data_IF_900740108138
#
_entry.id   IF_900740108138
#
_cell.length_a   1.000
_cell.length_b   1.000
_cell.length_c   1.000
_cell.angle_alpha   90.00
_cell.angle_beta   90.00
_cell.angle_gamma   90.00
#
_symmetry.space_group_name_H-M   'P 1'
#
loop_
_entity.id
_entity.type
_entity.pdbx_description
1 polymer ?
#
# COMPACT_ATOMS: atom_id res chain seq x y z
N UNK A 1 -4.33 18.66 19.64
CA UNK A 1 -4.86 18.06 18.68
C UNK A 1 -3.29 17.91 18.21
N UNK A 2 -3.66 16.40 17.52
CA UNK A 2 -2.22 16.17 16.59
C UNK A 2 -2.90 16.63 15.29
N UNK A 3 -2.07 17.50 15.02
CA UNK A 3 -2.40 17.94 13.61
C UNK A 3 -1.80 17.13 12.11
N UNK A 4 -1.59 15.74 12.79
CA UNK A 4 -1.48 14.71 12.06
C UNK A 4 -2.38 13.90 11.29
N UNK A 5 -2.70 13.39 9.94
CA UNK A 5 -3.73 12.67 9.46
C UNK A 5 -3.73 11.37 9.96
N UNK A 6 -4.74 10.48 10.72
CA UNK A 6 -5.01 9.16 10.76
C UNK A 6 -4.50 8.13 9.72
N UNK A 7 -4.27 7.08 9.82
CA UNK A 7 -4.18 6.19 8.63
C UNK A 7 -5.36 5.66 8.40
N UNK A 8 -6.93 6.17 9.17
CA UNK A 8 -8.21 6.16 8.37
C UNK A 8 -8.52 7.33 7.49
N UNK A 9 -8.12 8.62 8.03
CA UNK A 9 -8.50 9.76 7.09
C UNK A 9 -7.70 9.65 5.73
N UNK A 10 -6.15 9.08 5.95
CA UNK A 10 -5.32 8.92 5.14
C UNK A 10 -6.01 7.54 3.68
N UNK A 11 -6.58 6.77 4.42
CA UNK A 11 -6.90 5.57 3.52
C UNK A 11 -8.36 5.82 3.11
N UNK A 12 -9.02 6.70 3.83
CA UNK A 12 -10.41 7.04 2.96
C UNK A 12 -10.31 8.40 1.79
N UNK A 13 -9.31 9.01 2.06
CA UNK A 13 -9.07 10.11 1.12
C UNK A 13 -7.96 9.64 -0.44
N UNK A 14 -7.46 8.20 -0.11
CA UNK A 14 -7.26 7.46 -1.28
C UNK A 14 -8.41 7.13 -2.15
N UNK A 15 -9.23 6.38 -1.27
CA UNK A 15 -10.65 5.52 -1.69
C UNK A 15 -10.74 6.79 -2.62
N UNK A 16 -11.71 7.73 -1.90
CA UNK A 16 -12.12 8.48 -2.26
C UNK A 16 -11.56 9.03 -3.93
N UNK A 17 -10.22 9.20 -3.80
CA UNK A 17 -9.56 9.13 -5.05
C UNK A 17 -10.14 8.18 -6.14
N UNK A 18 -9.97 6.92 -5.80
CA UNK A 18 -9.88 5.64 -6.38
C UNK A 18 -11.13 5.80 -6.98
N UNK A 19 -12.39 5.76 -6.00
CA UNK A 19 -14.04 5.84 -6.57
C UNK A 19 -14.29 7.04 -7.81
N UNK A 20 -13.56 8.44 -7.61
CA UNK A 20 -13.51 9.35 -9.02
C UNK A 20 -12.78 9.37 -10.02
N UNK A 21 -12.21 7.69 -10.30
CA UNK A 21 -11.21 7.70 -11.49
C UNK A 21 -12.34 6.68 -12.45
N UNK A 22 -12.89 7.16 -13.38
CA UNK A 22 -13.72 6.96 -14.33
C UNK A 22 -13.99 5.60 -14.73
N UNK A 23 -12.75 4.87 -15.01
CA UNK A 23 -12.59 3.08 -14.73
C UNK A 23 -12.97 2.48 -13.85
N UNK A 24 -13.21 2.91 -12.74
CA UNK A 24 -13.88 2.35 -11.26
C UNK A 24 -15.02 2.29 -11.38
N UNK A 25 -15.38 0.70 -10.81
CA UNK A 25 -16.66 0.12 -10.91
C UNK A 25 -17.16 0.61 -9.84
N UNK A 26 -16.32 -0.12 -8.48
CA UNK A 26 -16.73 -0.20 -7.22
C UNK A 26 -15.71 -0.65 -6.61
N UNK A 27 -15.61 -0.35 -5.23
CA UNK A 27 -14.76 -0.40 -4.06
C UNK A 27 -15.15 -1.19 -3.24
N UNK A 28 -14.77 -2.49 -2.29
CA UNK A 28 -15.55 -2.66 -1.16
C UNK A 28 -14.48 -3.16 -0.41
N UNK A 29 -14.60 -2.48 1.25
CA UNK A 29 -13.79 -2.44 2.00
C UNK A 29 -13.77 -3.99 2.74
N UNK A 30 -12.45 -4.99 2.56
CA UNK A 30 -12.46 -6.82 3.46
C UNK A 30 -12.52 -6.70 4.51
N UNK A 31 -11.19 -6.12 4.84
CA UNK A 31 -10.43 -5.86 6.39
C UNK A 31 -9.84 -4.47 6.49
N UNK A 32 -8.86 -4.45 7.66
CA UNK A 32 -8.74 -2.99 7.87
C UNK A 32 -8.04 -1.87 7.34
N UNK A 33 -7.29 -3.07 6.10
CA UNK A 33 -5.87 -2.47 5.48
C UNK A 33 -5.88 -3.24 4.03
N UNK A 34 -7.21 -3.89 3.87
CA UNK A 34 -7.64 -4.86 2.34
C UNK A 34 -8.54 -4.25 1.83
N UNK A 35 -8.80 -3.96 0.67
CA UNK A 35 -9.56 -3.52 -0.52
C UNK A 35 -10.15 -3.96 -1.61
N UNK A 36 -11.05 -4.47 -2.09
CA UNK A 36 -11.05 -5.17 -3.70
C UNK A 36 -11.51 -3.73 -4.18
N UNK A 37 -10.93 -3.83 -5.37
CA UNK A 37 -11.06 -2.59 -6.56
C UNK A 37 -12.04 -3.40 -7.81
N UNK A 38 -13.39 -2.68 -8.18
CA UNK A 38 -13.50 -3.02 -9.32
C UNK A 38 -13.77 -2.51 -10.61
N UNK A 39 -12.67 -2.67 -12.02
CA UNK A 39 -12.91 -2.17 -12.81
C UNK A 39 -13.67 -3.06 -14.17
N UNK A 40 -13.88 -2.52 -15.31
CA UNK A 40 -14.29 -3.22 -16.35
C UNK A 40 -13.31 -4.54 -16.88
N UNK A 41 -12.51 -4.53 -16.38
CA UNK A 41 -11.31 -6.08 -16.88
C UNK A 41 -11.11 -6.78 -15.62
N UNK A 42 -11.83 -6.06 -14.45
CA UNK A 42 -11.73 -7.45 -13.70
C UNK A 42 -11.98 -6.99 -12.21
N UNK A 43 -11.58 -7.72 -11.11
CA UNK A 43 -11.52 -7.28 -9.89
C UNK A 43 -10.22 -7.57 -9.09
N UNK A 44 -9.22 -6.91 -8.93
CA UNK A 44 -7.84 -6.54 -7.84
C UNK A 44 -8.54 -6.65 -6.26
N UNK A 45 -7.12 -6.78 -5.67
CA UNK A 45 -7.10 -6.36 -4.33
C UNK A 45 -5.90 -5.59 -3.88
N UNK A 46 -6.17 -4.85 -3.00
CA UNK A 46 -4.99 -3.74 -2.25
C UNK A 46 -5.29 -3.67 -0.96
N UNK A 47 -3.98 -4.05 -0.64
CA UNK A 47 -3.21 -3.69 0.61
C UNK A 47 -2.70 -2.19 1.42
N UNK A 48 -3.79 -1.47 1.72
CA UNK A 48 -3.04 -0.20 1.70
C UNK A 48 -2.11 -0.45 3.17
N UNK A 49 -0.62 0.41 2.66
CA UNK A 49 0.58 0.92 3.59
C UNK A 49 0.22 2.26 3.83
N UNK A 50 0.61 2.71 5.31
CA UNK A 50 0.50 4.45 5.17
C UNK A 50 2.06 4.78 5.47
N UNK A 51 2.68 5.83 4.97
CA UNK A 51 3.91 6.34 5.56
C UNK A 51 3.40 6.74 6.45
N UNK A 52 4.13 6.76 8.06
CA UNK A 52 3.58 7.81 9.24
C UNK A 52 4.44 9.52 9.02
N UNK A 53 4.86 9.72 8.20
CA UNK A 53 5.04 10.85 7.85
C UNK A 53 4.66 11.97 6.85
N UNK A 54 3.25 11.80 6.07
CA UNK A 54 2.18 11.93 5.77
C UNK A 54 2.09 13.80 5.92
N UNK A 55 2.66 14.19 4.75
CA UNK A 55 2.27 15.71 4.83
C UNK A 55 3.48 16.42 5.24
N UNK A 56 4.23 15.67 5.71
CA UNK A 56 5.53 16.25 6.65
C UNK A 56 6.82 16.60 5.72
N UNK A 57 6.89 17.54 5.11
CA UNK A 57 8.13 18.36 3.63
C UNK A 57 9.69 18.37 4.05
N UNK A 58 9.56 18.05 5.84
CA UNK A 58 10.88 17.92 6.94
C UNK A 58 11.14 16.60 7.43
N UNK A 59 10.17 15.70 7.07
CA UNK A 59 10.20 14.50 7.72
C UNK A 59 10.98 13.51 7.76
N UNK A 60 11.69 12.62 8.51
CA UNK A 60 12.76 11.77 7.84
C UNK A 60 12.04 10.90 6.64
N UNK A 61 12.85 9.61 5.78
CA UNK A 61 12.87 8.90 5.41
C UNK A 61 11.72 8.16 5.75
N UNK A 62 10.25 8.05 5.21
CA UNK A 62 9.12 7.92 6.45
C UNK A 62 8.87 6.55 6.06
N UNK A 63 9.02 5.72 7.33
CA UNK A 63 8.42 4.05 7.24
C UNK A 63 7.11 3.98 7.06
N UNK A 64 6.76 2.58 5.96
CA UNK A 64 5.57 2.81 6.31
C UNK A 64 4.97 1.11 7.14
N UNK A 65 3.85 1.68 7.55
CA UNK A 65 3.23 1.46 8.40
C UNK A 65 2.21 0.17 7.58
N UNK A 66 2.27 -0.93 8.13
CA UNK A 66 0.97 -1.96 7.74
C UNK A 66 1.94 -3.23 7.77
N UNK A 67 1.23 -4.58 8.17
CA UNK A 67 1.35 -5.49 8.01
C UNK A 67 0.24 -6.49 7.32
N UNK A 68 0.51 -7.82 6.76
CA UNK A 68 -0.26 -8.28 6.02
C UNK A 68 0.45 -9.83 6.55
N UNK A 69 -1.04 -10.85 5.90
CA UNK A 69 -0.59 -12.27 6.39
C UNK A 69 0.51 -12.98 5.62
N UNK A 70 1.34 -13.99 6.39
CA UNK A 70 1.83 -14.80 5.70
C UNK A 70 1.57 -15.36 4.44
N UNK A 71 0.23 -16.12 4.64
CA UNK A 71 -0.30 -17.21 4.25
C UNK A 71 -1.40 -16.41 3.18
N UNK A 72 -1.42 -15.18 2.92
CA UNK A 72 -2.33 -14.62 1.41
C UNK A 72 -1.90 -15.41 0.30
N UNK A 73 -3.11 -16.17 0.31
CA UNK A 73 -2.37 -16.83 -0.89
C UNK A 73 -2.33 -15.46 -1.98
N UNK A 74 -1.24 -16.28 -2.87
CA UNK A 74 -0.53 -15.42 -4.67
C UNK A 74 -2.02 -15.91 -5.89
N UNK A 75 -3.03 -15.87 -5.43
CA UNK A 75 -4.16 -16.76 -6.41
C UNK A 75 -5.22 -15.85 -6.84
N UNK A 76 -4.99 -14.16 -6.40
CA UNK A 76 -6.12 -13.39 -7.02
C UNK A 76 -4.74 -12.27 -7.27
N UNK A 77 -5.07 -11.59 -7.98
CA UNK A 77 -4.36 -10.06 -8.64
C UNK A 77 -4.65 -9.27 -7.26
N UNK A 78 -3.20 -9.25 -6.65
CA UNK A 78 -3.10 -8.78 -5.51
C UNK A 78 -2.24 -7.93 -5.26
N UNK A 79 -2.54 -6.41 -4.77
CA UNK A 79 -1.42 -4.93 -5.00
C UNK A 79 -1.41 -4.81 -3.45
N UNK A 80 -0.05 -4.26 -3.44
CA UNK A 80 0.42 -3.72 -1.74
C UNK A 80 0.66 -2.00 -2.52
N UNK A 81 -0.16 -1.21 -1.82
CA UNK A 81 -0.37 0.16 -2.37
C UNK A 81 0.09 1.05 -1.06
N UNK A 82 1.56 1.62 -1.65
CA UNK A 82 2.03 2.38 -0.36
C UNK A 82 2.21 3.90 -0.23
N UNK A 83 1.15 4.12 0.72
CA UNK A 83 1.31 5.64 0.47
C UNK A 83 1.92 6.20 1.12
N UNK A 84 2.96 7.23 0.16
CA UNK A 84 4.03 8.17 0.32
C UNK A 84 3.63 9.51 1.40
N UNK A 85 4.85 10.37 1.31
CA UNK A 85 5.27 11.21 2.48
C UNK A 85 3.82 12.83 1.57
N UNK A 86 3.14 12.26 0.57
CA UNK A 86 2.55 12.96 -0.45
C UNK A 86 1.49 12.88 -0.86
N UNK A 87 0.56 13.55 -1.49
CA UNK A 87 -0.31 12.76 -1.89
C UNK A 87 -0.97 12.12 -3.23
N UNK A 88 0.06 13.07 -3.94
CA UNK A 88 0.90 11.79 -5.52
C UNK A 88 2.08 11.20 -5.14
N UNK A 89 2.25 10.85 -4.00
CA UNK A 89 3.61 9.82 -3.69
C UNK A 89 2.96 8.34 -3.31
N UNK A 90 1.82 7.96 -4.14
CA UNK A 90 1.18 6.75 -4.16
C UNK A 90 2.26 5.32 -5.29
N UNK A 91 2.73 4.33 -4.38
CA UNK A 91 3.36 3.03 -5.39
C UNK A 91 2.51 1.57 -5.25
N UNK A 92 2.43 1.29 -6.11
CA UNK A 92 1.39 0.02 -6.48
C UNK A 92 2.68 -0.84 -6.75
N UNK A 93 2.76 -2.11 -5.81
CA UNK A 93 3.41 -3.10 -5.91
C UNK A 93 2.73 -4.02 -6.25
N UNK A 94 3.11 -5.03 -6.89
CA UNK A 94 2.45 -6.20 -7.31
C UNK A 94 2.66 -7.63 -6.29
N UNK A 95 2.03 -8.22 -5.39
CA UNK A 95 2.13 -9.18 -4.50
C UNK A 95 3.62 -10.01 -4.90
N UNK A 96 3.18 -10.79 -6.28
CA UNK A 96 4.85 -11.43 -6.50
C UNK A 96 6.04 -10.60 -6.35
N UNK A 97 5.69 -9.36 -6.94
CA UNK A 97 7.15 -8.62 -6.92
C UNK A 97 7.49 -8.42 -5.79
N UNK A 98 6.65 -7.80 -4.29
CA UNK A 98 6.57 -7.42 -3.51
C UNK A 98 7.39 -8.65 -2.52
N UNK A 99 7.13 -9.77 -2.92
CA UNK A 99 7.25 -11.38 -2.13
C UNK A 99 8.48 -11.77 -2.70
N UNK A 100 8.87 -11.00 -3.95
CA UNK A 100 11.10 -11.31 -4.53
C UNK A 100 11.87 -11.35 -3.20
N UNK A 101 13.06 -11.54 -3.87
CA UNK A 101 14.30 -10.86 -3.10
C UNK A 101 14.52 -9.60 -3.60
N UNK A 102 13.87 -8.99 -4.09
CA UNK A 102 13.93 -7.48 -4.43
C UNK A 102 13.55 -7.06 -3.10
N UNK A 103 12.50 -7.34 -2.50
CA UNK A 103 12.29 -6.37 -1.35
C UNK A 103 12.75 -6.88 -0.03
N UNK A 104 13.14 -6.11 1.11
CA UNK A 104 13.47 -7.05 2.64
C UNK A 104 12.60 -6.86 3.10
N UNK A 105 11.81 -7.92 3.15
CA UNK A 105 10.65 -8.20 4.63
C UNK A 105 11.13 -8.51 5.63
N UNK A 106 10.35 -8.34 6.72
CA UNK A 106 10.48 -8.81 7.71
C UNK A 106 9.25 -9.42 8.53
N UNK A 107 9.45 -10.20 9.47
CA UNK A 107 7.89 -10.51 10.36
C UNK A 107 8.12 -9.01 11.18
N UNK A 108 6.34 -9.38 11.88
CA UNK A 108 6.15 -7.69 12.67
C UNK A 108 6.89 -7.52 13.73
N UNK A 109 6.59 -9.11 14.46
CA UNK A 109 7.12 -9.09 15.50
C UNK A 109 8.20 -10.83 15.41
N UNK A 110 9.08 -11.25 16.60
CA UNK A 110 9.60 -12.42 16.73
C UNK A 110 8.74 -13.58 16.77
N UNK A 111 8.95 -14.31 15.92
CA UNK A 111 7.91 -15.69 15.81
C UNK A 111 6.15 -14.91 15.22
N UNK A 112 5.75 -13.92 14.82
CA UNK A 112 5.20 -13.09 14.01
C UNK A 112 4.13 -13.75 12.67
N UNK A 113 2.99 -13.88 12.68
CA UNK A 113 2.53 -14.47 11.42
C UNK A 113 1.85 -13.29 10.35
N UNK A 114 2.65 -12.35 10.66
CA UNK A 114 2.69 -11.05 9.31
C UNK A 114 3.92 -10.66 8.79
N UNK A 115 4.08 -10.55 7.68
CA UNK A 115 5.05 -9.48 6.95
C UNK A 115 4.94 -8.58 6.89
N UNK A 116 6.23 -7.50 7.35
CA UNK A 116 6.19 -6.07 6.97
C UNK A 116 7.24 -5.44 6.34
N UNK A 117 7.24 -4.35 5.10
CA UNK A 117 8.27 -4.26 4.60
C UNK A 117 9.34 -3.19 5.81
N UNK A 118 10.49 -3.58 5.78
CA UNK A 118 11.81 -3.24 6.53
C UNK A 118 11.84 -1.95 6.20
N UNK A 119 11.80 -1.33 6.93
CA UNK A 119 12.04 0.24 7.15
C UNK A 119 13.05 0.71 7.44
N UNK A 120 14.33 -0.21 7.92
CA UNK A 120 15.50 -0.09 8.45
C UNK A 120 16.49 -0.43 7.33
N UNK A 121 16.07 -0.89 6.70
CA UNK A 121 16.69 -1.01 5.07
C UNK A 121 16.57 0.00 3.78
N UNK A 122 17.90 0.68 4.10
CA UNK A 122 17.56 1.95 2.66
C UNK A 122 17.72 1.55 1.15
N UNK A 123 17.75 0.19 1.07
CA UNK A 123 17.22 -0.60 -0.65
C UNK A 123 16.15 -0.63 -0.82
N UNK A 124 14.94 -0.80 -0.06
CA UNK A 124 13.38 -0.82 -0.52
C UNK A 124 12.65 0.77 -0.26
N UNK A 125 13.37 1.52 0.00
CA UNK A 125 12.71 3.11 -0.69
C UNK A 125 13.09 3.20 -2.05
N UNK A 126 14.89 3.14 -3.02
CA UNK A 126 15.01 3.34 -4.15
C UNK A 126 13.93 2.25 -5.07
N UNK A 127 13.40 1.10 -4.56
CA UNK A 127 12.90 -0.16 -5.18
C UNK A 127 11.46 0.32 -5.15
N UNK A 128 10.89 1.02 -4.16
CA UNK A 128 9.51 1.31 -4.30
C UNK A 128 8.83 2.32 -5.29
N UNK A 129 10.36 3.39 -5.63
CA UNK A 129 10.38 4.58 -6.37
C UNK A 129 10.24 3.88 -8.02
N UNK A 130 10.32 2.72 -8.11
CA UNK A 130 9.99 2.16 -9.49
C UNK A 130 8.73 1.40 -9.70
N UNK A 131 7.57 1.82 -8.86
CA UNK A 131 6.61 1.34 -8.68
C UNK A 131 5.39 2.31 -8.95
N UNK A 132 5.56 3.84 -9.28
CA UNK A 132 4.77 4.41 -9.35
C UNK A 132 3.52 4.98 -10.06
N UNK A 133 3.20 3.68 -10.87
CA UNK A 133 1.96 3.60 -11.22
C UNK A 133 0.60 2.98 -11.20
N UNK A 134 -0.16 4.04 -10.81
CA UNK A 134 -1.27 3.69 -10.30
C UNK A 134 -2.22 3.25 -10.86
N UNK A 135 -2.03 3.22 -12.36
CA UNK A 135 -3.08 2.62 -13.56
C UNK A 135 -3.15 1.44 -13.47
N UNK A 136 -2.31 0.49 -12.97
CA UNK A 136 -1.93 -1.26 -12.53
C UNK A 136 -3.42 -1.24 -11.62
N UNK A 137 -3.96 -0.70 -10.94
CA UNK A 137 -5.01 -0.83 -10.19
C UNK A 137 -6.07 -0.95 -11.12
N UNK A 138 -6.15 0.66 -11.75
CA UNK A 138 -7.29 1.25 -12.63
C UNK A 138 -8.04 0.69 -14.10
N UNK A 139 -6.61 0.01 -14.31
CA UNK A 139 -7.01 -0.80 -15.45
C UNK A 139 -7.30 -2.21 -16.01
#
# INVERSE_FOLDING_TARGET
>A
MSDKPTSAERNQEYIEKLLSTPSVRGIEKVSKAMWKVTTEEGQKTAYLHYCKWFKESGGPKGYFQGSWNLTESADRPLYHVFLGPSEDSVRVVPNQELMSAKFVLIRDHEGGKQWRLNANTAANYPRLEQYDDETVLTN
#
